data_IF_788065645775
#
_entry.id   IF_788065645775
#
_cell.length_a   1.000
_cell.length_b   1.000
_cell.length_c   1.000
_cell.angle_alpha   90.00
_cell.angle_beta   90.00
_cell.angle_gamma   90.00
#
_symmetry.space_group_name_H-M   'P 1'
#
loop_
_entity.id
_entity.type
_entity.pdbx_description
1 polymer ?
#
# COMPACT_ATOMS: atom_id res chain seq x y z
N UNK A 1 -25.69 -6.40 8.95
CA UNK A 1 -25.10 -6.87 7.62
C UNK A 1 -23.80 -6.84 6.91
N UNK A 2 -22.78 -7.10 6.74
CA UNK A 2 -21.23 -6.13 6.15
C UNK A 2 -21.61 -6.64 4.87
N UNK A 3 -21.40 -5.25 3.66
CA UNK A 3 -21.87 -5.37 2.64
C UNK A 3 -20.78 -6.30 1.65
N UNK A 4 -21.19 -7.50 1.30
CA UNK A 4 -19.93 -8.24 0.47
C UNK A 4 -20.08 -6.94 -0.85
N UNK A 5 -18.41 -6.50 -1.46
CA UNK A 5 -18.16 -6.17 -2.55
C UNK A 5 -19.26 -6.57 -3.97
N UNK A 6 -19.76 -6.40 -4.55
CA UNK A 6 -20.38 -7.07 -5.48
C UNK A 6 -19.22 -6.74 -7.30
N UNK A 7 -18.35 -7.11 -6.76
CA UNK A 7 -17.06 -7.36 -7.82
C UNK A 7 -16.72 -8.34 -8.60
N UNK A 8 -17.85 -9.36 -8.31
CA UNK A 8 -17.34 -10.77 -8.66
C UNK A 8 -16.64 -11.58 -8.59
N UNK A 9 -15.62 -11.17 -7.75
CA UNK A 9 -14.62 -11.80 -6.98
C UNK A 9 -14.36 -13.08 -6.32
N UNK A 10 -13.95 -14.10 -6.21
CA UNK A 10 -14.18 -15.26 -5.30
C UNK A 10 -14.02 -14.90 -3.67
N UNK A 11 -14.92 -15.32 -3.11
CA UNK A 11 -14.60 -15.50 -1.06
C UNK A 11 -13.77 -16.57 -0.99
N UNK A 12 -12.56 -16.55 -0.24
CA UNK A 12 -11.86 -17.73 0.57
C UNK A 12 -11.98 -17.89 1.77
N UNK A 13 -12.38 -18.78 2.63
CA UNK A 13 -12.32 -18.40 3.81
C UNK A 13 -11.04 -19.77 3.91
N UNK A 14 -10.08 -19.31 4.60
CA UNK A 14 -8.97 -19.42 5.07
C UNK A 14 -8.61 -19.29 7.08
N UNK A 15 -8.50 -20.87 7.65
CA UNK A 15 -8.40 -20.27 8.54
C UNK A 15 -6.64 -20.87 9.25
N UNK A 16 -5.87 -21.09 8.04
CA UNK A 16 -4.75 -21.57 8.27
C UNK A 16 -4.12 -21.21 7.23
N UNK A 17 -2.70 -20.28 7.51
CA UNK A 17 -1.27 -20.46 6.25
C UNK A 17 -1.84 -21.39 5.09
N UNK A 18 -1.78 -22.98 5.67
CA UNK A 18 -2.03 -23.78 4.76
C UNK A 18 -3.11 -23.70 3.26
N UNK A 19 -3.91 -23.38 4.26
CA UNK A 19 -5.22 -23.43 3.29
C UNK A 19 -4.96 -22.44 1.88
N UNK A 20 -4.41 -20.92 2.82
CA UNK A 20 -4.08 -20.01 1.79
C UNK A 20 -3.12 -20.13 0.78
N UNK A 21 -2.27 -20.47 1.17
CA UNK A 21 -1.25 -20.99 0.11
C UNK A 21 -1.74 -21.95 -0.85
N UNK A 22 -2.74 -23.07 -0.31
CA UNK A 22 -2.97 -24.01 -1.73
C UNK A 22 -4.02 -23.52 -2.74
N UNK A 23 -4.97 -22.33 -2.00
CA UNK A 23 -5.54 -21.79 -3.12
C UNK A 23 -4.96 -21.31 -3.76
N UNK A 24 -3.87 -20.58 -3.64
CA UNK A 24 -2.69 -19.44 -4.40
C UNK A 24 -2.23 -19.97 -5.50
N UNK A 25 -1.91 -21.71 -4.67
CA UNK A 25 -1.38 -22.47 -6.07
C UNK A 25 -1.98 -22.88 -6.84
N UNK A 26 -3.09 -23.06 -7.04
CA UNK A 26 -4.41 -23.31 -7.82
C UNK A 26 -4.99 -22.41 -8.87
N UNK A 27 -4.61 -20.94 -7.92
CA UNK A 27 -5.92 -19.89 -8.55
C UNK A 27 -5.29 -18.57 -8.81
N UNK A 28 -3.57 -18.23 -8.28
CA UNK A 28 -2.78 -17.43 -8.99
C UNK A 28 -2.66 -16.99 -10.31
N UNK A 29 -2.66 -17.75 -11.31
CA UNK A 29 -2.10 -17.38 -12.69
C UNK A 29 -3.64 -16.97 -13.68
N UNK A 30 -4.90 -17.72 -12.74
CA UNK A 30 -6.09 -17.09 -13.59
C UNK A 30 -7.23 -16.21 -13.13
N UNK A 31 -6.59 -16.20 -11.21
CA UNK A 31 -8.07 -15.20 -10.52
C UNK A 31 -7.34 -13.79 -10.57
N UNK A 32 -8.26 -12.80 -11.18
CA UNK A 32 -7.79 -11.32 -11.15
C UNK A 32 -8.21 -10.98 -9.51
N UNK A 33 -7.96 -11.93 -8.61
CA UNK A 33 -7.78 -11.28 -7.29
C UNK A 33 -8.58 -11.95 -6.45
N UNK A 34 -8.80 -12.50 -5.17
CA UNK A 34 -9.86 -12.94 -4.53
C UNK A 34 -10.20 -11.97 -3.23
N UNK A 35 -11.30 -12.16 -2.34
CA UNK A 35 -11.51 -11.91 -0.93
C UNK A 35 -11.46 -13.35 -0.04
N UNK A 36 -9.93 -12.89 0.57
CA UNK A 36 -9.67 -13.62 1.91
C UNK A 36 -10.42 -13.58 2.75
N UNK A 37 -11.34 -14.07 3.69
CA UNK A 37 -12.08 -14.33 4.35
C UNK A 37 -11.52 -15.04 5.57
N UNK A 38 -11.02 -14.61 7.02
CA UNK A 38 -10.74 -15.18 7.59
C UNK A 38 -11.31 -14.64 9.16
N UNK A 39 -11.23 -15.69 10.52
CA UNK A 39 -11.83 -15.48 11.56
C UNK A 39 -11.21 -13.71 12.25
N UNK A 40 -11.88 -13.02 13.10
CA UNK A 40 -11.37 -12.04 13.89
C UNK A 40 -10.93 -13.01 14.64
N UNK A 41 -9.83 -11.98 15.54
CA UNK A 41 -8.97 -12.75 17.08
C UNK A 41 -9.92 -13.12 17.73
N UNK A 42 -10.70 -11.72 18.61
CA UNK A 42 -11.60 -11.67 19.19
C UNK A 42 -12.59 -12.80 19.37
N UNK A 43 -12.95 -13.97 18.47
CA UNK A 43 -14.23 -14.81 18.15
C UNK A 43 -13.51 -16.29 18.78
N UNK A 44 -12.47 -16.69 19.40
CA UNK A 44 -11.51 -17.41 19.59
C UNK A 44 -11.70 -18.72 18.77
N UNK A 45 -11.87 -18.47 17.54
CA UNK A 45 -11.83 -19.74 16.28
C UNK A 45 -10.76 -19.47 15.85
N UNK A 46 -9.79 -20.67 14.80
CA UNK A 46 -8.94 -20.55 13.85
C UNK A 46 -8.65 -19.62 13.08
N UNK A 47 -7.59 -18.52 13.07
CA UNK A 47 -7.33 -17.71 12.45
C UNK A 47 -6.73 -17.35 11.47
N UNK A 48 -6.41 -17.00 10.43
CA UNK A 48 -5.13 -17.01 9.73
C UNK A 48 -5.18 -15.22 9.88
N UNK A 49 -3.47 -15.27 10.80
CA UNK A 49 -2.53 -14.37 10.60
C UNK A 49 -2.68 -13.07 9.56
N UNK A 50 -2.52 -11.93 9.59
CA UNK A 50 -2.47 -10.90 8.45
C UNK A 50 -0.60 -11.10 7.88
N UNK A 51 -0.04 -11.17 8.97
CA UNK A 51 1.49 -11.32 8.19
C UNK A 51 1.57 -12.32 7.52
N UNK A 52 1.10 -13.85 8.15
CA UNK A 52 1.40 -14.58 6.95
C UNK A 52 0.28 -14.83 5.56
N UNK A 53 -0.74 -13.86 5.75
CA UNK A 53 -1.66 -13.65 4.25
C UNK A 53 -0.96 -13.25 3.49
N UNK A 54 -0.34 -12.23 3.82
CA UNK A 54 1.02 -11.07 2.91
C UNK A 54 1.71 -11.71 2.62
N UNK A 55 2.58 -12.92 3.66
CA UNK A 55 3.99 -13.54 2.76
C UNK A 55 3.82 -14.63 1.78
N UNK A 56 2.28 -15.25 2.02
CA UNK A 56 1.91 -16.28 1.24
C UNK A 56 1.50 -15.53 -0.29
N UNK A 57 0.84 -14.24 -0.24
CA UNK A 57 0.81 -13.43 -1.12
C UNK A 57 1.71 -12.78 -2.30
N UNK A 58 2.84 -12.32 -1.56
CA UNK A 58 4.01 -12.62 -1.85
C UNK A 58 4.80 -13.66 -3.10
N UNK A 59 4.89 -14.71 -1.53
CA UNK A 59 5.27 -16.04 -2.80
C UNK A 59 4.49 -16.29 -3.93
N UNK A 60 3.34 -15.68 -4.09
CA UNK A 60 2.52 -15.84 -5.70
C UNK A 60 3.13 -14.48 -6.71
N UNK A 61 3.28 -13.52 -6.09
CA UNK A 61 3.33 -12.47 -6.92
C UNK A 61 2.15 -11.57 -6.69
N UNK A 62 1.20 -11.44 -5.54
CA UNK A 62 0.23 -10.95 -5.16
C UNK A 62 0.43 -10.03 -4.14
N UNK A 63 -0.97 -8.60 -4.23
CA UNK A 63 -1.07 -7.97 -2.86
C UNK A 63 -1.96 -7.53 -2.47
N UNK A 64 -2.18 -7.11 -0.71
CA UNK A 64 -3.31 -7.16 -0.21
C UNK A 64 -3.57 -5.36 -0.54
N UNK A 65 -5.29 -5.53 -0.05
CA UNK A 65 -5.51 -4.28 0.20
C UNK A 65 -6.34 -3.99 1.62
N UNK A 66 -6.65 -2.81 1.46
CA UNK A 66 -7.42 -2.08 3.33
C UNK A 66 -8.31 -3.77 3.84
N UNK A 67 -8.45 -3.76 4.55
CA UNK A 67 -9.44 -4.61 5.54
C UNK A 67 -11.00 -4.09 5.23
N UNK A 68 -12.01 -5.09 5.02
CA UNK A 68 -13.11 -4.55 4.83
C UNK A 68 -13.64 -5.77 6.23
N UNK A 69 -15.39 -5.12 7.01
CA UNK A 69 -15.52 -5.75 7.90
C UNK A 69 -16.62 -6.79 7.22
N UNK A 70 -16.32 -8.05 7.08
CA UNK A 70 -17.58 -9.29 6.47
C UNK A 70 -18.95 -8.90 7.20
N UNK A 71 -18.89 -9.38 8.63
CA UNK A 71 -19.86 -9.51 9.72
C UNK A 71 -19.21 -9.22 11.32
N UNK A 72 -19.77 -9.67 12.18
CA UNK A 72 -19.58 -9.70 13.34
C UNK A 72 -18.09 -10.27 13.94
N UNK A 73 -17.99 -11.44 13.45
CA UNK A 73 -17.14 -12.61 13.82
C UNK A 73 -15.80 -12.75 12.50
N UNK A 74 -16.43 -12.04 11.22
CA UNK A 74 -15.33 -12.10 10.61
C UNK A 74 -14.85 -10.61 9.96
N UNK A 75 -13.69 -11.05 8.88
CA UNK A 75 -12.54 -9.91 8.38
C UNK A 75 -12.63 -10.47 6.73
N UNK A 76 -12.62 -9.70 5.83
CA UNK A 76 -12.32 -10.15 4.87
C UNK A 76 -11.24 -9.35 4.44
N UNK A 77 -10.42 -9.67 3.52
CA UNK A 77 -9.12 -8.73 2.31
C UNK A 77 -9.29 -8.63 1.47
N UNK A 78 -9.22 -8.08 0.12
CA UNK A 78 -8.98 -8.57 -0.98
C UNK A 78 -7.28 -8.33 -1.55
N UNK A 79 -7.20 -9.97 -2.19
CA UNK A 79 -5.53 -9.90 -2.36
C UNK A 79 -6.05 -9.90 -3.94
N UNK A 80 -5.02 -9.27 -4.74
CA UNK A 80 -4.81 -9.31 -6.22
C UNK A 80 -3.44 -9.33 -6.77
N UNK A 81 -3.23 -10.14 -7.95
CA UNK A 81 -1.84 -10.44 -8.80
C UNK A 81 -1.39 -8.79 -8.77
N UNK A 82 0.41 -8.32 -8.18
CA UNK A 82 0.80 -7.06 -8.78
C UNK A 82 0.65 -6.88 -9.96
N UNK A 83 -0.06 -5.53 -9.96
CA UNK A 83 0.42 -5.15 -11.14
C UNK A 83 1.89 -4.63 -11.89
N UNK A 84 2.21 -4.60 -13.24
CA UNK A 84 4.06 -4.86 -13.29
C UNK A 84 4.53 -3.56 -13.07
N UNK A 85 3.86 -2.20 -13.11
CA UNK A 85 4.71 -1.24 -12.69
C UNK A 85 4.09 -0.62 -11.50
N UNK A 86 3.68 -0.85 -10.01
CA UNK A 86 3.46 -1.29 -8.89
C UNK A 86 4.42 -0.91 -8.10
N UNK A 87 4.14 0.15 -7.13
CA UNK A 87 5.65 0.58 -6.28
C UNK A 87 6.03 -0.88 -5.66
N UNK A 88 6.91 -1.04 -4.61
CA UNK A 88 7.39 -2.07 -3.84
C UNK A 88 7.97 -1.14 -2.41
N UNK A 89 7.14 -1.47 -1.08
CA UNK A 89 7.55 -1.17 -0.01
C UNK A 89 9.01 -1.67 0.32
N UNK A 90 9.66 -0.26 1.65
CA UNK A 90 10.78 -1.29 2.12
C UNK A 90 10.35 -2.56 2.88
N UNK A 91 9.06 -2.71 3.44
CA UNK A 91 8.62 -3.68 4.41
C UNK A 91 8.20 -4.99 2.95
N UNK A 92 7.84 -4.86 1.72
CA UNK A 92 7.47 -5.69 1.24
C UNK A 92 9.04 -6.81 0.25
N UNK A 93 9.74 -5.67 0.48
CA UNK A 93 11.13 -5.77 -0.21
C UNK A 93 12.03 -7.40 0.92
N UNK A 94 12.39 -6.72 2.26
CA UNK A 94 12.44 -7.17 3.77
C UNK A 94 11.78 -8.52 3.27
N UNK A 95 10.04 -8.69 3.56
CA UNK A 95 9.55 -10.00 3.26
C UNK A 95 9.94 -11.22 2.19
N UNK A 96 9.90 -10.50 0.79
CA UNK A 96 10.43 -11.47 -0.45
C UNK A 96 11.99 -11.59 0.18
N UNK A 97 12.94 -10.83 0.47
CA UNK A 97 14.05 -11.40 0.68
C UNK A 97 14.54 -12.79 2.04
N UNK A 98 13.61 -12.29 2.83
CA UNK A 98 13.58 -13.79 4.15
C UNK A 98 12.78 -14.78 3.28
N UNK A 99 11.22 -14.84 2.88
CA UNK A 99 10.91 -15.88 1.91
C UNK A 99 11.75 -16.33 0.83
N UNK A 100 12.48 -15.64 0.58
CA UNK A 100 13.47 -16.11 -0.58
C UNK A 100 14.71 -17.07 0.24
N UNK A 101 15.06 -16.60 1.15
CA UNK A 101 16.33 -17.29 1.96
C UNK A 101 15.76 -19.04 2.70
N UNK A 102 14.47 -18.44 3.00
CA UNK A 102 13.70 -19.64 3.56
C UNK A 102 13.16 -20.94 2.25
N UNK A 103 13.47 -20.40 1.24
CA UNK A 103 12.59 -21.03 -0.30
C UNK A 103 11.42 -21.23 -0.50
N UNK A 104 10.72 -20.43 0.07
CA UNK A 104 8.85 -20.46 0.65
C UNK A 104 8.72 -19.44 -1.08
N UNK A 105 9.50 -19.10 -1.86
CA UNK A 105 8.60 -17.93 -3.00
C UNK A 105 8.15 -19.24 -4.35
N UNK A 106 6.98 -19.03 -4.78
CA UNK A 106 6.47 -19.32 -5.76
C UNK A 106 7.24 -18.88 -6.83
N UNK A 107 7.92 -19.86 -8.22
CA UNK A 107 8.23 -19.24 -9.21
C UNK A 107 7.58 -17.86 -9.90
N UNK A 108 5.68 -17.69 -9.86
CA UNK A 108 5.46 -16.82 -9.93
C UNK A 108 5.73 -15.61 -9.54
N UNK A 109 5.77 -16.11 -8.11
CA UNK A 109 6.22 -14.32 -7.29
C UNK A 109 7.97 -14.17 -7.49
N UNK A 110 8.92 -14.79 -7.81
CA UNK A 110 10.09 -15.03 -8.41
C UNK A 110 9.88 -14.11 -9.71
N UNK A 111 9.22 -14.41 -10.81
CA UNK A 111 8.64 -13.78 -11.73
C UNK A 111 8.59 -12.47 -11.95
N UNK A 112 7.30 -11.82 -10.89
CA UNK A 112 6.63 -10.74 -10.64
C UNK A 112 8.33 -9.98 -10.11
N UNK A 113 9.05 -10.31 -9.43
CA UNK A 113 9.79 -9.50 -8.31
C UNK A 113 11.14 -9.29 -9.82
N UNK A 114 11.55 -10.45 -10.26
CA UNK A 114 12.51 -9.76 -11.31
C UNK A 114 11.67 -8.89 -12.68
N UNK A 115 10.92 -9.00 -12.82
CA UNK A 115 9.77 -8.30 -13.84
C UNK A 115 9.93 -6.46 -13.23
N UNK A 116 9.77 -6.18 -11.58
CA UNK A 116 9.49 -5.49 -10.80
C UNK A 116 11.20 -4.89 -10.79
N UNK A 117 12.06 -5.22 -10.90
CA UNK A 117 13.62 -5.08 -10.65
C UNK A 117 13.96 -5.12 -12.26
N UNK A 118 13.43 -5.14 -13.20
CA UNK A 118 14.00 -5.07 -14.98
C UNK A 118 13.28 -3.64 -15.54
N UNK A 119 11.90 -3.04 -14.84
CA UNK A 119 11.33 -2.27 -14.97
C UNK A 119 11.50 -0.81 -14.19
N UNK A 120 12.13 -1.23 -12.76
CA UNK A 120 12.70 -0.18 -12.34
C UNK A 120 11.70 0.27 -10.56
N UNK A 121 10.47 -0.71 -10.92
CA UNK A 121 9.47 -0.77 -10.23
C UNK A 121 9.58 -0.81 -9.22
N UNK A 122 10.98 -1.89 -8.35
CA UNK A 122 11.12 -2.14 -7.08
C UNK A 122 11.92 -1.27 -6.55
N UNK A 123 12.52 -0.30 -7.29
CA UNK A 123 13.22 0.74 -6.12
C UNK A 123 12.41 2.25 -6.87
N UNK A 124 11.89 2.94 -7.47
CA UNK A 124 10.76 3.35 -7.56
C UNK A 124 9.69 4.51 -6.29
N UNK A 125 9.70 3.56 -5.33
CA UNK A 125 9.45 4.19 -4.49
C UNK A 125 10.65 4.46 -2.97
N UNK A 126 11.46 3.92 -3.35
CA UNK A 126 13.00 4.11 -2.57
C UNK A 126 13.06 5.67 -1.36
N UNK A 127 13.11 6.75 -2.12
CA UNK A 127 13.15 7.83 -2.22
C UNK A 127 12.13 8.08 -1.53
N UNK A 128 10.92 8.13 -1.63
CA UNK A 128 9.55 8.12 -0.62
C UNK A 128 9.64 7.98 0.50
N UNK A 129 10.50 6.22 1.07
CA UNK A 129 10.57 6.35 2.16
C UNK A 129 11.44 6.67 2.59
N UNK A 130 12.37 7.09 1.91
CA UNK A 130 13.42 8.14 2.56
C UNK A 130 13.20 9.60 2.80
N UNK A 131 11.94 9.63 2.72
CA UNK A 131 11.00 11.33 2.37
C UNK A 131 12.30 12.30 1.88
N UNK A 132 12.95 12.26 1.21
CA UNK A 132 13.77 12.60 -0.19
C UNK A 132 12.54 14.08 -0.67
N UNK A 133 12.45 15.09 -0.15
CA UNK A 133 11.78 16.33 -1.10
C UNK A 133 12.07 16.78 -2.59
N UNK A 134 11.32 15.69 -3.83
CA UNK A 134 11.85 16.55 -5.15
C UNK A 134 11.98 18.16 -5.01
N UNK A 135 12.94 18.90 -5.78
CA UNK A 135 13.42 20.13 -5.89
C UNK A 135 12.39 20.93 -5.73
N UNK A 136 11.38 20.34 -7.31
CA UNK A 136 9.89 21.40 -7.52
C UNK A 136 9.19 21.83 -6.27
N UNK A 137 8.88 20.42 -5.61
CA UNK A 137 8.01 20.43 -4.40
C UNK A 137 8.32 21.46 -2.97
N UNK A 138 10.28 21.01 -3.17
CA UNK A 138 10.97 22.40 -2.60
C UNK A 138 10.68 23.93 -2.74
N UNK A 139 11.16 24.03 -3.72
CA UNK A 139 10.30 25.48 -4.13
C UNK A 139 9.20 26.13 -4.00
N UNK A 140 8.48 24.79 -4.43
CA UNK A 140 6.57 25.63 -3.54
C UNK A 140 6.50 25.66 -2.78
N UNK A 141 6.93 24.91 -2.15
CA UNK A 141 6.93 25.14 -0.39
C UNK A 141 7.67 26.28 0.01
N UNK A 142 8.26 26.62 -0.23
CA UNK A 142 9.57 27.73 0.41
C UNK A 142 8.50 28.94 -0.67
N UNK A 143 7.94 28.92 -1.34
CA UNK A 143 6.91 30.17 -2.23
C UNK A 143 6.00 30.25 -1.54
N UNK A 144 4.95 29.67 -0.40
CA UNK A 144 3.86 29.37 0.78
C UNK A 144 4.41 29.81 1.47
N UNK A 145 3.86 30.94 3.01
CA UNK A 145 3.86 31.46 4.09
C UNK A 145 4.16 30.30 4.85
N UNK A 146 5.04 29.66 5.69
CA UNK A 146 4.86 28.59 6.35
C UNK A 146 4.67 26.78 6.46
N UNK A 147 4.53 26.90 5.10
CA UNK A 147 4.32 25.52 4.22
C UNK A 147 5.35 24.56 4.34
N UNK A 148 6.65 25.18 4.42
CA UNK A 148 7.64 24.21 4.65
C UNK A 148 7.76 23.32 6.19
N UNK A 149 7.44 24.38 6.85
CA UNK A 149 7.56 24.00 8.13
C UNK A 149 6.62 23.05 8.51
N UNK A 150 5.25 23.52 8.21
CA UNK A 150 4.02 22.74 8.31
C UNK A 150 4.23 21.05 7.63
N UNK A 151 4.59 21.50 6.24
CA UNK A 151 4.86 20.11 5.65
C UNK A 151 5.84 19.17 6.37
N UNK A 152 7.04 20.01 7.23
CA UNK A 152 8.20 18.51 7.76
C UNK A 152 6.79 18.23 9.48
N UNK A 153 6.10 19.06 9.77
CA UNK A 153 5.50 18.83 11.10
C UNK A 153 4.70 17.46 10.86
N UNK A 154 4.27 17.29 9.19
CA UNK A 154 3.33 16.28 8.82
C UNK A 154 3.97 14.23 9.49
N UNK A 155 2.95 14.00 9.43
CA UNK A 155 3.02 12.75 9.90
C UNK A 155 3.97 11.85 8.97
N UNK A 156 4.62 10.91 9.44
CA UNK A 156 5.67 10.38 7.69
C UNK A 156 5.11 9.72 6.63
N UNK A 157 3.75 8.67 7.04
CA UNK A 157 2.83 7.82 6.76
C UNK A 157 2.12 8.93 5.32
N UNK A 158 1.90 10.38 5.85
CA UNK A 158 1.41 11.56 5.27
C UNK A 158 2.39 12.04 4.20
N UNK A 159 3.44 12.55 4.56
CA UNK A 159 4.52 12.82 3.45
C UNK A 159 4.60 11.51 2.83
N UNK A 160 5.01 10.49 2.86
CA UNK A 160 5.10 9.65 1.40
C UNK A 160 4.03 9.49 1.05
N UNK A 161 2.61 9.58 1.54
CA UNK A 161 1.70 9.70 0.02
C UNK A 161 1.93 10.90 -0.47
N UNK A 162 2.00 11.79 -0.03
CA UNK A 162 2.25 13.41 -0.15
C UNK A 162 3.20 13.23 -2.11
N UNK A 163 4.63 12.45 -1.38
CA UNK A 163 5.78 12.81 -2.20
C UNK A 163 5.36 11.59 -3.59
N UNK A 164 4.46 10.25 -2.91
CA UNK A 164 3.93 9.22 -3.59
C UNK A 164 3.48 9.89 -5.21
N UNK A 165 2.39 10.56 -4.41
CA UNK A 165 0.98 11.04 -5.41
C UNK A 165 1.84 12.43 -6.06
N UNK A 166 3.09 12.73 -5.46
CA UNK A 166 3.59 13.97 -6.79
C UNK A 166 4.71 13.26 -7.88
N UNK A 167 5.51 12.32 -7.19
CA UNK A 167 6.25 11.32 -8.00
C UNK A 167 5.45 10.57 -9.16
N UNK A 168 4.41 10.12 -8.88
CA UNK A 168 3.80 8.84 -9.75
C UNK A 168 2.80 9.95 -10.54
N UNK A 169 3.26 11.28 -10.64
CA UNK A 169 2.21 11.47 -11.60
C UNK A 169 3.48 12.14 -13.15
N UNK A 170 3.29 11.14 -14.38
CA UNK A 170 3.68 11.28 -15.31
C UNK A 170 4.00 12.56 -16.46
N UNK A 171 2.59 12.97 -16.55
CA UNK A 171 2.44 14.46 -17.47
C UNK A 171 2.99 15.52 -16.41
N UNK A 172 3.62 16.20 -17.21
CA UNK A 172 4.65 17.42 -16.54
C UNK A 172 3.19 18.29 -16.27
N UNK A 173 2.19 18.37 -16.78
CA UNK A 173 1.24 19.59 -16.33
C UNK A 173 0.53 18.36 -15.66
N UNK A 174 0.11 17.66 -15.04
CA UNK A 174 -0.56 16.71 -13.79
C UNK A 174 0.66 16.87 -12.38
N UNK A 175 1.94 16.85 -12.87
CA UNK A 175 3.26 16.60 -11.55
C UNK A 175 2.81 18.62 -10.97
N UNK A 176 3.08 19.39 -12.29
CA UNK A 176 2.91 20.79 -11.45
C UNK A 176 1.75 21.49 -10.43
N UNK A 177 0.50 20.29 -11.29
CA UNK A 177 -0.55 20.89 -10.38
C UNK A 177 -0.72 20.12 -8.40
N UNK A 178 -0.33 19.23 -8.95
CA UNK A 178 0.22 18.23 -8.03
C UNK A 178 0.92 19.16 -6.47
N UNK A 179 2.71 19.61 -7.54
CA UNK A 179 3.47 20.23 -6.53
C UNK A 179 2.14 21.73 -5.80
N UNK A 180 2.42 22.37 -6.94
CA UNK A 180 1.18 23.67 -6.33
C UNK A 180 -0.18 23.26 -5.08
N UNK A 181 -0.67 22.30 -5.64
CA UNK A 181 -1.73 21.84 -4.64
C UNK A 181 -1.41 21.47 -3.58
N UNK A 182 -0.12 20.89 -3.06
CA UNK A 182 0.79 20.90 -1.79
C UNK A 182 1.04 21.14 -1.49
N UNK A 183 1.76 22.34 -2.08
CA UNK A 183 2.63 23.51 -1.13
C UNK A 183 1.17 24.81 -0.42
N UNK A 184 0.68 24.84 -1.34
CA UNK A 184 -1.11 25.42 -0.98
C UNK A 184 -2.12 24.79 0.32
N UNK A 185 -1.82 23.81 0.34
CA UNK A 185 -2.51 23.02 1.13
C UNK A 185 -1.72 22.39 2.65
N UNK A 186 -0.41 22.49 2.11
CA UNK A 186 0.57 22.75 3.43
C UNK A 186 0.93 23.82 4.37
N UNK A 187 0.41 25.20 3.37
CA UNK A 187 0.47 26.32 4.09
C UNK A 187 -0.44 26.66 5.02
N UNK A 188 -1.77 26.10 4.86
CA UNK A 188 -3.11 26.15 5.68
C UNK A 188 -3.30 24.76 6.46
N UNK A 189 -1.85 23.80 6.76
CA UNK A 189 -1.94 23.10 7.83
C UNK A 189 -2.56 21.29 7.45
N UNK A 190 -2.85 21.18 5.68
CA UNK A 190 -3.54 20.56 5.34
C UNK A 190 -2.56 19.75 5.09
N UNK A 191 -2.70 17.99 4.66
CA UNK A 191 -2.09 17.24 3.77
C UNK A 191 -2.99 16.43 2.39
N UNK A 192 -2.07 16.93 1.45
CA UNK A 192 -2.99 16.78 0.11
C UNK A 192 -2.75 14.89 0.29
N UNK A 193 -4.09 14.82 -1.06
CA UNK A 193 -4.38 13.37 -1.16
C UNK A 193 -4.73 12.44 0.12
N UNK A 194 -5.25 13.27 0.86
CA UNK A 194 -6.05 12.42 2.04
C UNK A 194 -7.88 12.93 1.63
N UNK A 195 -8.74 11.96 2.34
CA UNK A 195 -10.08 12.37 1.99
C UNK A 195 -10.33 13.44 2.86
N UNK A 196 -11.42 14.08 2.42
CA UNK A 196 -12.15 15.26 2.48
C UNK A 196 -12.16 14.95 4.39
N UNK A 197 -11.55 15.77 5.02
CA UNK A 197 -12.15 15.18 6.70
C UNK A 197 -11.00 14.96 7.64
N UNK A 198 -10.27 14.19 6.92
CA UNK A 198 -8.91 13.31 7.15
C UNK A 198 -7.40 14.05 6.60
N UNK A 199 -7.77 15.05 6.54
CA UNK A 199 -6.41 15.85 6.00
C UNK A 199 -6.30 16.98 6.70
N UNK A 200 -6.55 17.24 7.96
CA UNK A 200 -5.59 18.21 8.70
C UNK A 200 -4.17 17.37 9.70
N UNK A 201 -3.34 18.89 9.39
CA UNK A 201 -2.04 18.19 10.03
C UNK A 201 -2.03 18.38 11.28
N UNK A 202 -1.08 18.05 11.94
CA UNK A 202 -0.76 18.20 13.70
C UNK A 202 -0.87 19.97 13.94
N UNK A 203 -1.90 20.07 15.11
CA UNK A 203 -1.44 21.43 15.56
C UNK A 203 -0.15 21.97 15.96
N UNK A 204 0.21 23.03 15.40
CA UNK A 204 0.96 23.80 15.33
C UNK A 204 1.56 24.09 16.96
N UNK A 205 0.63 24.57 17.66
CA UNK A 205 0.37 25.35 19.53
C UNK A 205 0.28 23.97 20.12
N UNK A 206 0.51 22.47 19.53
CA UNK A 206 0.52 21.40 20.50
C UNK A 206 1.91 20.57 20.87
N UNK A 207 2.60 21.02 21.12
CA UNK A 207 4.05 20.48 21.71
C UNK A 207 3.86 19.64 23.22
#
# INVERSE_FOLDING_TARGET
MGTHPADGRPQIHAESRAQWRSWLERHHEHSSGAWLVSWKKASGRPYLPYPEAVDEALCFGWVDSRPNRLDDLRAMRLFTPRRPRSPWSAINKQKVARLTEQRLMAPAGIRVVEAAKASGSWSAYDEVERLVIPADLARALAAEEGASALFGAFPDSSKKNILWWVKSARRPETRAARVRRAAELAARNRMANHPAGRDRGPDPRGG
#
